data_IF_788946301738
#
_entry.id   IF_788946301738
#
_cell.length_a   1.000
_cell.length_b   1.000
_cell.length_c   1.000
_cell.angle_alpha   90.00
_cell.angle_beta   90.00
_cell.angle_gamma   90.00
#
_symmetry.space_group_name_H-M   'P 1'
#
loop_
_entity.id
_entity.type
_entity.pdbx_description
1 polymer ?
#
# COMPACT_ATOMS: atom_id res chain seq x y z
N UNK A 1 106.04 6.80 -46.86
CA UNK A 1 105.43 7.74 -45.81
C UNK A 1 104.23 7.32 -44.78
N UNK A 2 104.37 7.55 -44.12
CA UNK A 2 103.74 6.44 -43.20
C UNK A 2 102.37 5.84 -42.53
N UNK A 3 101.88 5.11 -42.84
CA UNK A 3 100.67 4.39 -42.48
C UNK A 3 100.34 4.55 -40.84
N UNK A 4 101.46 4.90 -39.71
CA UNK A 4 101.45 5.62 -38.79
C UNK A 4 100.64 6.38 -38.60
N UNK A 5 101.17 7.98 -39.71
CA UNK A 5 100.94 8.86 -39.70
C UNK A 5 99.03 9.23 -39.73
N UNK A 6 98.94 8.72 -40.61
CA UNK A 6 97.20 8.29 -40.74
C UNK A 6 96.25 7.83 -39.63
N UNK A 7 97.11 7.17 -38.80
CA UNK A 7 96.72 5.87 -37.25
C UNK A 7 96.60 7.31 -36.91
N UNK A 8 97.77 7.67 -36.68
CA UNK A 8 97.56 9.15 -35.48
C UNK A 8 96.68 10.00 -35.22
N UNK A 9 96.68 10.18 -36.59
CA UNK A 9 95.69 11.40 -37.29
C UNK A 9 93.94 11.37 -36.76
N UNK A 10 93.62 9.83 -36.83
CA UNK A 10 92.35 9.30 -36.79
C UNK A 10 92.26 9.14 -35.69
N UNK A 11 92.93 8.32 -34.57
CA UNK A 11 92.53 8.53 -32.82
C UNK A 11 92.93 9.62 -32.66
N UNK A 12 94.05 10.96 -32.72
CA UNK A 12 93.59 12.09 -32.43
C UNK A 12 92.58 12.93 -32.93
N UNK A 13 91.60 12.84 -33.66
CA UNK A 13 90.35 13.22 -34.12
C UNK A 13 88.87 12.65 -33.33
N UNK A 14 89.54 10.73 -33.29
CA UNK A 14 88.54 10.30 -32.38
C UNK A 14 88.39 10.49 -30.93
N UNK A 15 89.89 11.06 -30.20
CA UNK A 15 90.18 11.67 -28.93
C UNK A 15 89.33 13.40 -29.04
N UNK A 16 89.70 13.89 -29.54
CA UNK A 16 89.14 15.29 -29.85
C UNK A 16 87.86 15.16 -30.00
N UNK A 17 87.04 14.21 -30.94
CA UNK A 17 85.60 13.90 -31.04
C UNK A 17 84.77 13.36 -29.14
N UNK A 18 85.72 13.12 -28.63
CA UNK A 18 85.17 12.25 -27.19
C UNK A 18 85.38 12.93 -26.47
N UNK A 19 86.38 14.00 -26.16
CA UNK A 19 86.91 14.93 -25.35
C UNK A 19 85.88 16.75 -25.78
N UNK A 20 85.92 16.83 -27.04
CA UNK A 20 85.17 18.25 -27.03
C UNK A 20 83.58 18.08 -27.25
N UNK A 21 82.63 17.03 -26.36
CA UNK A 21 81.23 17.12 -26.26
C UNK A 21 80.87 16.57 -24.54
N UNK A 22 81.63 16.83 -23.58
CA UNK A 22 81.31 16.69 -22.00
C UNK A 22 79.87 17.08 -22.19
N UNK A 23 79.15 18.22 -22.65
CA UNK A 23 77.92 18.64 -22.29
C UNK A 23 77.19 17.19 -22.91
N UNK A 24 77.31 16.49 -23.99
CA UNK A 24 76.25 15.72 -24.50
C UNK A 24 76.24 14.65 -23.75
N UNK A 25 77.41 14.39 -23.14
CA UNK A 25 77.13 13.17 -22.04
C UNK A 25 76.48 13.17 -21.14
N UNK A 26 76.55 14.72 -20.46
CA UNK A 26 75.74 15.33 -19.37
C UNK A 26 74.18 14.99 -19.81
N UNK A 27 74.37 15.69 -20.81
CA UNK A 27 72.74 15.97 -21.25
C UNK A 27 71.77 14.81 -20.76
N UNK A 28 72.84 13.86 -21.59
CA UNK A 28 72.25 12.02 -21.91
C UNK A 28 71.79 11.47 -20.62
N UNK A 29 73.24 11.42 -19.78
CA UNK A 29 72.98 10.89 -18.40
C UNK A 29 72.23 12.08 -17.74
N UNK A 30 71.49 12.71 -17.84
CA UNK A 30 70.90 13.68 -16.88
C UNK A 30 69.13 13.31 -17.49
N UNK A 31 69.01 13.20 -19.23
CA UNK A 31 67.75 12.59 -19.59
C UNK A 31 67.36 11.40 -19.08
N UNK A 32 68.61 10.35 -18.99
CA UNK A 32 68.42 8.71 -18.35
C UNK A 32 67.89 9.28 -16.71
N UNK A 33 68.95 9.87 -16.10
CA UNK A 33 67.90 10.20 -14.85
C UNK A 33 67.18 10.53 -14.65
N UNK A 34 66.05 11.64 -15.58
CA UNK A 34 65.04 12.06 -14.45
C UNK A 34 63.78 11.12 -15.33
N UNK A 35 64.22 10.41 -16.60
CA UNK A 35 63.36 9.39 -17.33
C UNK A 35 63.09 8.55 -16.09
N UNK A 36 64.17 8.21 -15.02
CA UNK A 36 64.17 7.03 -14.21
C UNK A 36 63.29 7.59 -13.25
N UNK A 37 63.72 8.90 -12.56
CA UNK A 37 62.53 9.32 -11.61
C UNK A 37 61.01 9.73 -12.03
N UNK A 38 61.01 10.24 -13.37
CA UNK A 38 59.59 10.25 -13.62
C UNK A 38 58.59 8.76 -13.70
N UNK A 39 59.62 7.80 -14.30
CA UNK A 39 58.78 6.33 -14.06
C UNK A 39 58.62 5.50 -12.40
N UNK A 40 59.60 6.44 -11.54
CA UNK A 40 59.68 5.90 -10.09
C UNK A 40 58.35 6.74 -9.50
N UNK A 41 58.13 8.20 -9.79
CA UNK A 41 57.02 8.90 -9.54
C UNK A 41 55.76 8.33 -10.27
N UNK A 42 55.43 8.08 -11.37
CA UNK A 42 54.57 7.48 -11.63
C UNK A 42 54.12 5.93 -10.87
N UNK A 43 55.02 4.80 -10.75
CA UNK A 43 54.89 4.02 -10.19
C UNK A 43 54.48 4.28 -8.83
N UNK A 44 54.97 5.56 -8.30
CA UNK A 44 54.58 4.90 -6.63
C UNK A 44 53.16 6.24 -6.78
N UNK A 45 52.67 7.10 -7.87
CA UNK A 45 51.58 7.46 -8.11
C UNK A 45 50.03 6.60 -8.28
N UNK A 46 50.39 5.54 -8.98
CA UNK A 46 49.62 4.14 -9.46
C UNK A 46 49.08 3.98 -7.91
N UNK A 47 50.26 3.09 -7.19
CA UNK A 47 50.37 2.11 -5.91
C UNK A 47 49.46 3.56 -4.75
N UNK A 48 49.88 4.94 -5.10
CA UNK A 48 49.01 5.22 -3.69
C UNK A 48 47.65 5.37 -3.91
N UNK A 49 47.00 5.79 -5.24
CA UNK A 49 45.88 5.53 -5.49
C UNK A 49 45.13 3.99 -5.72
N UNK A 50 45.68 3.15 -6.10
CA UNK A 50 45.31 1.94 -5.50
C UNK A 50 45.23 1.43 -4.22
N UNK A 51 46.00 1.93 -3.27
CA UNK A 51 46.10 1.48 -2.31
C UNK A 51 44.75 2.48 -0.93
N UNK A 52 44.80 3.88 -2.01
CA UNK A 52 43.67 4.68 -0.97
C UNK A 52 42.22 4.39 -1.18
N UNK A 53 42.09 3.76 -3.08
CA UNK A 53 40.79 3.39 -2.80
C UNK A 53 40.53 2.20 -2.45
N UNK A 54 41.50 1.47 -2.15
CA UNK A 54 41.79 0.10 -1.61
C UNK A 54 40.99 0.45 0.36
N UNK A 55 42.11 1.24 0.54
CA UNK A 55 41.46 1.89 1.89
C UNK A 55 39.70 2.48 1.79
N UNK A 56 39.47 3.12 0.82
CA UNK A 56 38.14 3.62 1.40
C UNK A 56 37.30 2.84 1.04
N UNK A 57 37.25 1.65 0.30
CA UNK A 57 36.55 0.65 0.06
C UNK A 57 35.95 -0.60 1.75
N UNK A 58 37.30 -0.63 1.87
CA UNK A 58 37.91 -1.74 3.28
C UNK A 58 36.79 -0.71 4.63
N UNK A 59 37.18 0.94 4.02
CA UNK A 59 36.70 1.74 5.65
C UNK A 59 35.01 1.56 5.23
N UNK A 60 34.49 1.48 3.85
CA UNK A 60 32.67 1.44 3.89
C UNK A 60 32.58 0.44 4.35
N UNK A 61 33.22 -0.82 3.53
CA UNK A 61 32.92 -2.45 4.05
C UNK A 61 33.10 -2.66 5.88
N UNK A 62 33.83 -1.93 5.95
CA UNK A 62 34.07 -1.98 7.96
C UNK A 62 32.76 -1.06 8.72
N UNK A 63 32.33 -0.24 7.93
CA UNK A 63 31.56 0.60 8.38
C UNK A 63 29.79 0.08 8.23
N UNK A 64 29.71 -0.57 7.05
CA UNK A 64 28.51 -1.39 6.56
C UNK A 64 28.70 -2.61 7.48
N UNK A 65 29.64 -3.02 7.64
CA UNK A 65 29.78 -4.65 8.46
C UNK A 65 29.40 -4.42 10.06
N UNK A 66 29.81 -3.26 10.45
CA UNK A 66 29.73 -1.98 11.67
C UNK A 66 27.82 -1.94 11.94
N UNK A 67 27.79 -1.58 10.61
CA UNK A 67 26.18 -0.97 11.04
C UNK A 67 25.46 -2.67 10.80
N UNK A 68 25.57 -3.80 9.96
CA UNK A 68 24.59 -4.62 10.11
C UNK A 68 25.18 -5.36 11.64
N UNK A 69 26.37 -5.37 12.09
CA UNK A 69 26.90 -5.89 13.08
C UNK A 69 26.07 -5.19 14.29
N UNK A 70 25.79 -4.08 14.67
CA UNK A 70 25.06 -2.97 14.96
C UNK A 70 23.64 -3.24 14.96
N UNK A 71 23.02 -2.95 14.04
CA UNK A 71 21.31 -3.41 13.95
C UNK A 71 21.33 -5.06 13.85
N UNK A 72 22.12 -6.27 14.15
CA UNK A 72 22.10 -7.09 14.89
C UNK A 72 22.51 -7.59 16.28
N UNK A 73 23.11 -6.47 16.81
CA UNK A 73 23.37 -6.63 18.02
C UNK A 73 22.47 -5.86 19.13
N UNK A 74 22.19 -5.26 18.55
CA UNK A 74 20.50 -4.24 18.99
C UNK A 74 19.29 -5.16 19.08
N UNK A 75 19.31 -6.34 18.37
CA UNK A 75 18.45 -6.72 18.02
C UNK A 75 18.11 -8.00 18.87
N UNK A 76 19.33 -8.30 19.79
CA UNK A 76 19.18 -9.83 19.70
C UNK A 76 18.09 -10.36 21.45
N UNK A 77 17.79 -8.86 22.33
CA UNK A 77 17.22 -9.48 23.68
C UNK A 77 16.25 -8.48 23.71
N UNK A 78 16.35 -7.10 24.02
CA UNK A 78 15.30 -5.56 24.07
C UNK A 78 14.24 -5.57 22.72
N UNK A 79 14.83 -6.18 21.22
CA UNK A 79 14.22 -5.76 20.23
C UNK A 79 13.09 -6.85 20.24
N UNK A 80 13.34 -8.13 20.61
CA UNK A 80 12.74 -9.01 20.48
C UNK A 80 11.16 -8.92 21.34
N UNK A 81 11.14 -8.42 22.15
CA UNK A 81 10.08 -8.14 23.39
C UNK A 81 9.32 -6.39 22.48
N UNK A 82 10.18 -5.93 22.01
CA UNK A 82 9.49 -5.01 21.59
C UNK A 82 8.76 -5.08 20.13
N UNK A 83 9.14 -5.64 19.36
CA UNK A 83 8.54 -6.22 18.24
C UNK A 83 7.36 -7.41 17.96
N UNK A 84 7.48 -7.89 19.35
CA UNK A 84 6.90 -8.81 19.50
C UNK A 84 5.53 -8.13 20.65
N UNK A 85 5.84 -6.86 21.08
CA UNK A 85 4.50 -5.92 21.80
C UNK A 85 4.23 -5.32 20.74
N UNK A 86 4.96 -4.61 20.00
CA UNK A 86 3.92 -3.74 18.81
C UNK A 86 3.08 -4.62 17.89
N UNK A 87 3.44 -5.97 17.65
CA UNK A 87 2.72 -6.69 16.58
C UNK A 87 1.78 -7.11 17.50
N UNK A 88 1.61 -7.76 18.83
CA UNK A 88 0.21 -7.48 19.59
C UNK A 88 -0.72 -6.14 20.10
N UNK A 89 0.32 -5.41 19.67
CA UNK A 89 -0.80 -3.97 20.32
C UNK A 89 -1.18 -3.54 18.90
N UNK A 90 -0.80 -4.21 17.39
CA UNK A 90 -1.34 -4.01 16.16
C UNK A 90 -2.28 -4.84 15.85
N UNK A 91 -2.27 -5.85 16.38
CA UNK A 91 -3.86 -7.02 16.87
C UNK A 91 -4.50 -6.49 17.26
N UNK A 92 -4.07 -6.15 18.30
CA UNK A 92 -5.32 -5.86 19.28
C UNK A 92 -5.74 -4.74 18.44
N UNK A 93 -5.59 -3.27 17.85
CA UNK A 93 -6.46 -2.49 17.37
C UNK A 93 -7.01 -2.88 16.10
N UNK A 94 -6.44 -3.69 15.21
CA UNK A 94 -7.41 -4.41 14.33
C UNK A 94 -8.60 -5.10 14.64
N UNK A 95 -8.36 -5.93 16.07
CA UNK A 95 -9.67 -6.65 16.33
C UNK A 95 -10.61 -5.52 17.20
N UNK A 96 -10.11 -4.42 17.50
CA UNK A 96 -10.27 -3.31 18.19
C UNK A 96 -11.41 -2.64 16.88
N UNK A 97 -11.01 -2.40 15.98
CA UNK A 97 -11.44 -1.87 14.91
C UNK A 97 -12.37 -2.79 13.51
N UNK A 98 -11.98 -3.98 13.96
CA UNK A 98 -13.48 -4.73 13.50
C UNK A 98 -14.15 -5.00 14.15
N UNK A 99 -14.46 -4.92 15.58
CA UNK A 99 -15.62 -4.76 16.58
C UNK A 99 -16.09 -3.45 16.65
N UNK A 100 -15.50 -2.35 16.29
CA UNK A 100 -16.22 -1.11 16.53
C UNK A 100 -16.70 -1.30 14.86
N UNK A 101 -16.20 -1.75 13.68
CA UNK A 101 -17.29 -1.89 12.20
C UNK A 101 -18.48 -2.68 12.40
N UNK A 102 -18.08 -4.29 13.04
CA UNK A 102 -19.19 -4.84 12.88
C UNK A 102 -20.29 -4.07 14.22
N UNK A 103 -20.10 -3.06 15.02
CA UNK A 103 -21.02 -2.46 16.01
C UNK A 103 -21.91 -1.20 15.22
N UNK A 104 -20.85 -0.86 14.35
CA UNK A 104 -21.76 -0.13 13.07
C UNK A 104 -22.74 -1.07 12.46
N UNK A 105 -22.16 -2.14 11.76
CA UNK A 105 -23.49 -2.83 11.60
C UNK A 105 -24.68 -3.35 12.15
N UNK A 106 -24.16 -3.49 13.21
CA UNK A 106 -25.55 -4.10 14.01
C UNK A 106 -26.28 -2.63 14.75
N UNK A 107 -25.68 -1.70 14.70
CA UNK A 107 -26.83 -0.27 14.90
C UNK A 107 -27.23 -0.06 13.65
N UNK A 108 -27.31 -0.58 12.22
CA UNK A 108 -27.74 -0.40 10.87
C UNK A 108 -28.95 -0.95 10.62
N UNK A 109 -28.86 -2.62 11.24
CA UNK A 109 -29.13 -3.52 10.86
C UNK A 109 -30.58 -3.62 12.33
N UNK A 110 -30.60 -3.43 13.00
CA UNK A 110 -31.60 -3.05 14.21
C UNK A 110 -32.58 -1.72 13.53
N UNK A 111 -31.61 -0.62 13.58
CA UNK A 111 -32.55 0.41 12.98
C UNK A 111 -33.26 0.01 11.88
N UNK A 112 -32.62 -0.49 10.69
CA UNK A 112 -33.43 -1.05 9.52
C UNK A 112 -34.94 -2.26 9.94
N UNK A 113 -35.19 -2.56 11.08
CA UNK A 113 -35.97 -4.16 11.51
C UNK A 113 -37.07 -3.71 10.50
N UNK A 114 -37.74 -3.01 10.40
CA UNK A 114 -38.84 -2.69 9.13
C UNK A 114 -38.70 -3.51 7.68
N UNK A 115 -37.30 -3.85 7.04
CA UNK A 115 -37.20 -4.21 6.45
C UNK A 115 -36.85 -5.57 6.51
N UNK A 116 -36.77 -6.57 5.29
CA UNK A 116 -37.08 -7.87 4.85
C UNK A 116 -35.60 -8.33 5.55
N UNK A 117 -35.33 -9.46 5.58
CA UNK A 117 -33.90 -10.06 6.13
C UNK A 117 -33.40 -10.03 4.63
N UNK A 118 -33.21 -9.55 3.80
CA UNK A 118 -32.29 -9.49 2.84
C UNK A 118 -31.74 -8.22 3.09
N UNK A 119 -32.86 -7.00 3.41
CA UNK A 119 -32.42 -5.80 3.79
C UNK A 119 -31.84 -5.08 5.29
N UNK A 120 -32.06 -6.37 5.96
CA UNK A 120 -31.36 -5.69 7.17
C UNK A 120 -29.93 -6.51 7.42
N UNK A 121 -29.56 -7.55 6.01
CA UNK A 121 -28.43 -8.09 5.95
C UNK A 121 -27.06 -6.74 5.20
N UNK A 122 -27.90 -6.41 4.21
CA UNK A 122 -27.57 -5.25 3.36
C UNK A 122 -27.10 -3.92 4.26
N UNK A 123 -28.02 -3.75 5.12
CA UNK A 123 -27.84 -2.55 5.82
C UNK A 123 -26.66 -3.12 6.84
N UNK A 124 -26.60 -3.77 7.99
CA UNK A 124 -25.30 -4.47 8.57
C UNK A 124 -24.35 -4.28 7.62
N UNK A 125 -24.27 -4.87 6.62
CA UNK A 125 -22.91 -4.59 5.22
C UNK A 125 -22.81 -3.06 5.46
N UNK A 126 -23.54 -2.02 4.76
CA UNK A 126 -23.48 -0.90 4.70
C UNK A 126 -22.98 -0.19 6.32
N UNK A 127 -23.23 -0.65 7.17
CA UNK A 127 -23.27 -0.26 8.37
C UNK A 127 -21.53 -0.68 9.20
N UNK A 128 -21.51 -1.59 8.56
CA UNK A 128 -19.50 -1.83 8.71
C UNK A 128 -18.58 -1.17 8.18
N UNK A 129 -18.93 -0.85 6.61
CA UNK A 129 -18.55 0.02 6.04
C UNK A 129 -18.43 0.97 6.58
N UNK A 130 -19.62 1.58 6.86
CA UNK A 130 -20.07 3.02 6.82
C UNK A 130 -19.75 3.53 8.53
N UNK A 131 -19.21 2.53 9.31
CA UNK A 131 -19.38 2.73 10.81
C UNK A 131 -18.88 4.11 11.28
N UNK A 132 -18.14 5.11 10.82
CA UNK A 132 -17.65 6.04 11.19
C UNK A 132 -18.97 7.10 11.02
N UNK A 133 -19.34 7.43 10.17
CA UNK A 133 -20.27 7.95 9.75
C UNK A 133 -21.28 7.70 10.42
N UNK A 134 -22.00 6.07 10.80
CA UNK A 134 -23.16 5.94 11.54
C UNK A 134 -22.94 6.08 12.71
N UNK A 135 -21.71 5.40 13.58
CA UNK A 135 -21.86 5.82 14.76
C UNK A 135 -21.50 7.42 15.22
N UNK A 136 -21.09 8.39 14.45
CA UNK A 136 -21.64 9.63 14.67
C UNK A 136 -22.59 10.18 14.49
N UNK A 137 -23.69 10.10 13.73
CA UNK A 137 -24.93 10.23 13.52
C UNK A 137 -25.56 9.62 14.98
N UNK A 138 -25.32 8.31 15.52
CA UNK A 138 -26.17 7.79 16.32
C UNK A 138 -26.33 8.65 17.52
N UNK A 139 -24.09 8.56 17.68
CA UNK A 139 -24.35 9.49 19.05
C UNK A 139 -24.90 10.54 19.14
N UNK A 140 -25.10 11.65 17.74
CA UNK A 140 -25.76 12.71 17.86
C UNK A 140 -27.11 12.78 18.28
N UNK A 141 -28.06 12.00 17.49
CA UNK A 141 -29.10 11.15 17.60
C UNK A 141 -29.48 10.72 19.23
N UNK A 142 -28.98 10.13 19.71
CA UNK A 142 -28.84 10.06 21.49
C UNK A 142 -28.57 11.17 22.32
N UNK A 143 -27.52 11.95 21.89
CA UNK A 143 -27.22 12.70 22.46
C UNK A 143 -27.88 14.10 22.84
N UNK A 144 -28.42 14.44 21.04
CA UNK A 144 -29.38 15.91 21.24
C UNK A 144 -30.62 15.46 20.83
N UNK A 145 -31.30 14.69 20.26
CA UNK A 145 -32.82 14.37 20.02
C UNK A 145 -33.22 13.03 21.11
N UNK A 146 -32.39 12.53 21.85
CA UNK A 146 -32.89 11.28 23.32
C UNK A 146 -33.55 10.61 22.80
N UNK A 147 -33.55 9.69 21.39
CA UNK A 147 -33.62 8.84 20.91
C UNK A 147 -33.18 7.55 21.36
N UNK A 148 -33.62 6.40 22.17
CA UNK A 148 -32.85 5.62 22.52
C UNK A 148 -32.85 4.14 21.69
N UNK A 149 -32.15 3.98 21.81
CA UNK A 149 -31.26 2.45 21.07
C UNK A 149 -32.04 1.78 20.73
N UNK A 150 -32.57 1.03 19.44
CA UNK A 150 -32.90 0.29 19.60
C UNK A 150 -32.60 -0.94 19.24
N UNK A 151 -32.48 -1.74 20.15
CA UNK A 151 -31.17 -3.20 20.34
C UNK A 151 -32.56 -4.94 20.07
N UNK A 152 -32.37 -5.02 19.35
CA UNK A 152 -33.10 -6.24 19.16
C UNK A 152 -32.42 -7.45 19.45
N UNK A 153 -31.71 -7.38 18.86
CA UNK A 153 -29.73 -9.02 18.67
C UNK A 153 -28.88 -8.34 17.39
N UNK A 154 -27.96 -9.29 17.88
CA UNK A 154 -27.08 -8.64 17.11
C UNK A 154 -27.16 -8.14 15.83
N UNK A 155 -27.81 -9.50 15.07
CA UNK A 155 -28.27 -9.16 13.63
C UNK A 155 -29.42 -9.64 13.12
N UNK A 156 -30.57 -8.94 13.43
CA UNK A 156 -31.90 -9.25 13.64
C UNK A 156 -32.65 -10.27 11.99
N UNK A 157 -32.40 -11.54 11.88
CA UNK A 157 -32.36 -11.96 11.00
C UNK A 157 -33.68 -13.16 11.00
N UNK A 158 -33.84 -13.71 12.23
CA UNK A 158 -35.27 -14.48 12.32
C UNK A 158 -35.66 -14.17 13.55
N UNK A 159 -37.20 -14.31 14.15
CA UNK A 159 -38.15 -14.25 14.86
C UNK A 159 -37.63 -15.88 15.82
N UNK A 160 -37.36 -16.35 15.40
CA UNK A 160 -36.82 -17.60 16.20
C UNK A 160 -36.89 -17.68 17.26
N UNK A 161 -36.81 -18.02 18.36
CA UNK A 161 -36.66 -18.53 19.92
C UNK A 161 -36.40 -19.52 20.24
N UNK A 162 -34.38 -19.32 20.19
CA UNK A 162 -33.80 -21.20 20.87
C UNK A 162 -34.52 -21.24 21.97
N UNK A 163 -34.19 -22.25 22.49
CA UNK A 163 -34.88 -22.87 23.46
C UNK A 163 -33.46 -23.59 24.10
N UNK A 164 -32.48 -24.04 23.14
CA UNK A 164 -31.50 -24.89 24.01
C UNK A 164 -30.42 -24.07 24.63
N UNK A 165 -29.30 -24.43 25.28
CA UNK A 165 -28.60 -23.84 25.55
C UNK A 165 -27.26 -23.58 24.21
N UNK A 166 -27.22 -24.34 23.83
CA UNK A 166 -26.20 -24.52 22.54
C UNK A 166 -26.57 -23.70 21.37
N UNK A 167 -28.01 -23.39 21.62
CA UNK A 167 -28.77 -22.87 20.26
C UNK A 167 -28.54 -21.59 20.86
N UNK A 168 -29.03 -20.56 22.09
CA UNK A 168 -28.98 -19.91 22.28
C UNK A 168 -27.47 -19.26 22.20
N UNK A 169 -26.15 -19.69 22.36
CA UNK A 169 -25.24 -19.52 21.80
C UNK A 169 -24.73 -18.97 20.15
N UNK A 170 -25.24 -20.25 19.83
CA UNK A 170 -24.76 -20.15 18.27
C UNK A 170 -26.37 -19.35 17.61
N UNK A 171 -27.62 -19.61 17.68
CA UNK A 171 -28.62 -18.66 16.77
C UNK A 171 -28.77 -17.05 18.19
N UNK A 172 -28.96 -17.11 18.99
CA UNK A 172 -29.34 -16.06 19.80
C UNK A 172 -28.72 -14.61 19.19
N UNK A 173 -27.59 -14.13 18.54
CA UNK A 173 -27.08 -13.15 18.31
C UNK A 173 -27.68 -12.91 16.89
N UNK A 174 -28.58 -13.56 16.15
CA UNK A 174 -29.41 -13.56 14.82
C UNK A 174 -30.82 -13.65 15.40
N UNK A 175 -31.36 -14.35 16.11
CA UNK A 175 -32.54 -14.60 17.03
C UNK A 175 -32.91 -12.82 17.22
N UNK A 176 -34.38 -12.51 17.17
CA UNK A 176 -34.80 -11.31 17.74
C UNK A 176 -37.05 -12.01 18.26
N UNK A 177 -36.62 -10.97 19.39
CA UNK A 177 -38.43 -11.38 19.67
C UNK A 177 -39.00 -9.84 18.81
N UNK A 178 -40.07 -9.95 18.20
CA UNK A 178 -41.31 -8.83 17.21
C UNK A 178 -41.59 -7.82 18.86
N UNK A 179 -41.46 -6.76 18.83
CA UNK A 179 -41.91 -6.00 19.93
C UNK A 179 -42.93 -5.17 18.86
N UNK A 180 -44.05 -4.41 19.43
CA UNK A 180 -44.94 -3.33 18.53
C UNK A 180 -44.30 -2.52 17.85
N UNK A 181 -43.17 -1.97 18.26
CA UNK A 181 -42.35 -1.03 17.33
C UNK A 181 -41.85 -1.90 16.28
N UNK A 182 -41.35 -3.11 15.96
CA UNK A 182 -40.75 -3.46 14.99
C UNK A 182 -42.04 -4.11 14.03
N UNK A 183 -42.99 -4.06 14.45
CA UNK A 183 -44.42 -4.65 13.78
C UNK A 183 -44.67 -3.21 12.54
N UNK A 184 -44.90 -2.07 13.78
CA UNK A 184 -45.43 -0.79 13.05
C UNK A 184 -44.17 -0.36 12.00
N UNK A 185 -42.26 -0.67 12.25
CA UNK A 185 -41.69 -0.21 11.29
C UNK A 185 -42.26 -1.50 10.23
N UNK A 186 -42.12 -2.42 10.19
CA UNK A 186 -42.48 -3.39 8.97
C UNK A 186 -43.77 -2.77 8.53
N UNK A 187 -45.07 -2.69 9.19
CA UNK A 187 -46.45 -2.63 8.27
C UNK A 187 -46.02 -0.54 7.29
N UNK A 188 -44.78 0.11 7.91
CA UNK A 188 -44.55 1.62 6.74
C UNK A 188 -43.85 0.91 6.23
N UNK A 189 -42.69 -0.56 5.88
CA UNK A 189 -41.76 -0.31 4.92
C UNK A 189 -42.84 -1.09 3.75
N UNK A 190 -43.89 -1.61 4.20
CA UNK A 190 -44.87 -2.29 3.73
C UNK A 190 -45.51 -1.00 2.64
N UNK A 191 -45.94 -0.44 3.52
CA UNK A 191 -46.79 0.77 2.76
C UNK A 191 -45.87 1.95 1.79
N UNK A 192 -44.58 1.83 2.44
CA UNK A 192 -43.52 2.48 1.04
C UNK A 192 -43.35 1.83 0.02
N UNK A 193 -43.48 0.40 -0.40
CA UNK A 193 -43.31 -0.46 -0.89
C UNK A 193 -44.48 -0.38 -2.31
N UNK A 194 -45.52 -0.55 -1.81
CA UNK A 194 -47.24 -0.68 -2.57
C UNK A 194 -47.07 1.12 -2.43
N UNK A 195 -46.74 2.07 -2.19
CA UNK A 195 -46.89 3.95 -2.85
C UNK A 195 -46.10 3.50 -3.77
N UNK A 196 -44.52 2.68 -3.52
CA UNK A 196 -43.71 2.85 -4.47
C UNK A 196 -44.12 2.20 -5.96
N UNK A 197 -44.77 0.49 -6.29
CA UNK A 197 -45.20 0.30 -6.82
C UNK A 197 -46.42 1.02 -7.70
N UNK A 198 -47.35 1.77 -6.88
CA UNK A 198 -48.85 2.43 -7.52
C UNK A 198 -48.21 3.13 -7.91
N UNK A 199 -47.34 4.28 -7.61
CA UNK A 199 -46.09 5.52 -8.82
C UNK A 199 -45.84 4.72 -9.75
N UNK A 200 -45.49 4.02 -10.02
CA UNK A 200 -45.01 3.20 -11.15
C UNK A 200 -45.72 2.35 -12.04
N UNK A 201 -46.82 1.69 -11.51
CA UNK A 201 -47.72 1.03 -12.05
C UNK A 201 -48.80 2.65 -12.90
N UNK A 202 -48.87 4.22 -11.83
CA UNK A 202 -49.67 4.99 -12.86
C UNK A 202 -48.73 5.78 -13.67
N UNK A 203 -47.24 5.54 -13.60
CA UNK A 203 -46.53 6.27 -14.81
C UNK A 203 -46.38 5.06 -16.01
N UNK A 204 -46.72 3.39 -15.42
CA UNK A 204 -46.49 2.87 -16.89
C UNK A 204 -47.62 2.63 -17.58
N UNK A 205 -49.09 3.66 -17.15
CA UNK A 205 -49.99 3.45 -17.79
C UNK A 205 -49.62 4.01 -19.65
N UNK A 206 -49.67 2.96 -20.60
CA UNK A 206 -49.84 3.81 -21.77
C UNK A 206 -50.38 4.65 -22.20
N UNK A 207 -50.24 6.03 -22.76
CA UNK A 207 -50.50 7.05 -23.22
C UNK A 207 -52.01 6.62 -23.48
N UNK A 208 -53.44 6.97 -22.87
CA UNK A 208 -54.58 6.76 -23.81
C UNK A 208 -54.41 7.63 -25.04
N UNK A 209 -54.50 6.46 -26.21
CA UNK A 209 -54.79 6.67 -27.42
C UNK A 209 -56.06 7.18 -27.29
N UNK A 210 -56.19 8.47 -28.15
CA UNK A 210 -57.29 9.36 -28.17
C UNK A 210 -57.52 9.45 -29.45
N UNK A 211 -57.32 8.17 -30.21
CA UNK A 211 -57.87 7.89 -32.03
C UNK A 211 -59.23 7.65 -31.48
N UNK A 212 -60.64 8.08 -31.98
CA UNK A 212 -61.57 7.28 -31.68
C UNK A 212 -61.37 6.16 -32.45
N UNK A 213 -62.60 5.10 -32.44
CA UNK A 213 -62.39 3.77 -32.82
C UNK A 213 -63.01 4.09 -34.82
N UNK A 214 -61.93 3.80 -36.01
CA UNK A 214 -62.43 3.97 -36.68
C UNK A 214 -63.66 2.95 -37.07
N UNK A 215 -64.33 3.69 -37.24
CA UNK A 215 -66.01 2.83 -38.07
C UNK A 215 -65.33 2.03 -39.28
N UNK A 216 -65.16 0.82 -39.12
CA UNK A 216 -65.25 0.10 -40.41
C UNK A 216 -66.36 0.23 -41.52
N UNK A 217 -66.16 0.20 -42.55
CA UNK A 217 -67.15 0.65 -43.44
C UNK A 217 -67.92 -0.65 -43.36
N UNK A 218 -69.30 -0.62 -43.78
CA UNK A 218 -70.30 -1.73 -43.93
C UNK A 218 -69.88 -2.90 -45.11
N UNK A 219 -69.05 -3.38 -45.44
CA UNK A 219 -68.81 -4.86 -46.56
C UNK A 219 -70.10 -4.99 -47.43
N UNK A 220 -70.01 -4.08 -48.69
CA UNK A 220 -71.13 -4.63 -49.70
C UNK A 220 -70.90 -5.48 -49.95
N UNK A 221 -72.02 -6.56 -49.65
CA UNK A 221 -72.24 -7.85 -49.90
C UNK A 221 -72.64 -7.65 -51.71
N UNK A 222 -72.18 -7.34 -52.94
CA UNK A 222 -72.25 -8.17 -53.77
C UNK A 222 -72.71 -9.42 -54.36
N UNK A 223 -73.74 -9.78 -54.79
CA UNK A 223 -74.20 -11.21 -55.32
C UNK A 223 -74.31 -10.63 -57.06
#
# INVERSE_FOLDING_TARGET
MSFFTSLVNKITYQINKAVSDPEAEAYAAAQAKQAQQDAAVAANKANKEEKAEAKAKAAKDAKDAAEKLSARSNSSISGFAGESSQQILIVFFVLAYITVATYGGHLAANRDIGYSTAGRIVSFIYGTILFPVLIIQYMWDTFKEGKESINYSFLPISTYVPTGDLEKLVLGPFCYVPDQASVNATAKVAQMYLEAFQRTAASAAPPIDKTPPVAKPPVSSTV
#
